data_IF_684685850960
#
_entry.id   IF_684685850960
#
_cell.length_a   1.000
_cell.length_b   1.000
_cell.length_c   1.000
_cell.angle_alpha   90.00
_cell.angle_beta   90.00
_cell.angle_gamma   90.00
#
_symmetry.space_group_name_H-M   'P 1'
#
loop_
_entity.id
_entity.type
_entity.pdbx_description
1 polymer ?
#
# COMPACT_ATOMS: atom_id res chain seq x y z
N UNK A 1 -0.91 -13.41 -1.76
CA UNK A 1 -2.69 -12.22 -1.77
C UNK A 1 -2.65 -12.07 -3.52
N UNK A 2 -3.75 -12.34 -4.13
CA UNK A 2 -3.89 -11.51 -5.43
C UNK A 2 -4.53 -10.08 -5.07
N UNK A 3 -4.57 -9.26 -5.85
CA UNK A 3 -5.27 -7.51 -5.67
C UNK A 3 -6.50 -7.97 -5.20
N UNK A 4 -7.56 -8.78 -6.21
CA UNK A 4 -8.87 -9.18 -5.37
C UNK A 4 -8.82 -9.89 -4.48
N UNK A 5 -7.81 -10.86 -3.56
CA UNK A 5 -8.15 -11.09 -2.28
C UNK A 5 -7.64 -9.59 -1.19
N UNK A 6 -6.80 -8.88 -1.95
CA UNK A 6 -6.87 -8.19 -0.64
C UNK A 6 -7.81 -6.80 -0.65
N UNK A 7 -8.38 -6.25 -1.37
CA UNK A 7 -9.37 -5.91 -1.89
C UNK A 7 -10.58 -6.06 -1.02
N UNK A 8 -11.02 -7.50 -0.97
CA UNK A 8 -12.09 -8.32 -0.36
C UNK A 8 -11.31 -7.98 1.09
N UNK A 9 -10.43 -7.96 1.58
CA UNK A 9 -9.76 -8.19 2.65
C UNK A 9 -10.43 -6.83 3.54
N UNK A 10 -9.75 -6.00 2.78
CA UNK A 10 -9.86 -3.99 3.15
C UNK A 10 -11.20 -4.02 3.13
N UNK A 11 -12.03 -4.64 2.78
CA UNK A 11 -13.24 -4.25 2.86
C UNK A 11 -14.32 -4.65 3.78
N UNK A 12 -13.93 -6.43 4.29
CA UNK A 12 -13.93 -6.82 5.04
C UNK A 12 -14.27 -6.57 6.27
N UNK A 13 -12.66 -5.87 6.95
CA UNK A 13 -12.08 -4.91 7.73
C UNK A 13 -12.39 -3.42 8.12
N UNK A 14 -12.56 -3.00 7.43
CA UNK A 14 -13.09 -1.72 7.07
C UNK A 14 -14.52 -1.16 7.21
N UNK A 15 -15.39 -2.16 6.88
CA UNK A 15 -16.39 -1.66 6.47
C UNK A 15 -17.04 -0.97 5.04
N UNK A 16 -15.67 -0.55 4.83
CA UNK A 16 -15.74 -0.09 3.05
C UNK A 16 -16.28 -1.15 1.68
N UNK A 17 -17.07 -0.20 0.99
CA UNK A 17 -17.33 -0.99 0.02
C UNK A 17 -16.46 -1.53 -1.19
N UNK A 18 -16.38 -2.60 -1.91
CA UNK A 18 -15.44 -3.30 -2.79
C UNK A 18 -14.99 -1.92 -3.85
N UNK A 19 -15.93 -1.24 -4.36
CA UNK A 19 -15.52 -0.43 -5.43
C UNK A 19 -14.47 0.59 -4.77
N UNK A 20 -15.36 0.86 -4.00
CA UNK A 20 -13.90 2.48 -2.97
C UNK A 20 -12.67 1.46 -2.32
N UNK A 21 -13.00 0.21 -2.05
CA UNK A 21 -11.73 -0.15 -1.80
C UNK A 21 -10.80 -0.39 -3.00
N UNK A 22 -11.45 -0.69 -3.73
CA UNK A 22 -10.32 -0.91 -5.48
C UNK A 22 -9.92 0.59 -5.91
N UNK A 23 -10.25 1.42 -6.16
CA UNK A 23 -9.70 3.19 -6.19
C UNK A 23 -9.06 3.19 -5.26
N UNK A 24 -9.47 2.92 -4.06
CA UNK A 24 -8.04 3.96 -2.68
C UNK A 24 -6.87 2.97 -2.88
N UNK A 25 -7.38 1.24 -3.60
CA UNK A 25 -5.79 0.30 -3.60
C UNK A 25 -5.29 1.29 -4.89
N UNK A 26 -5.53 1.22 -6.19
CA UNK A 26 -4.98 1.69 -6.89
C UNK A 26 -4.48 2.80 -7.21
N UNK A 27 -5.19 3.84 -6.15
CA UNK A 27 -4.29 5.29 -5.54
C UNK A 27 -3.21 5.32 -4.94
N UNK A 28 -3.51 4.13 -3.99
CA UNK A 28 -2.08 3.72 -3.09
C UNK A 28 -1.19 3.08 -4.23
N UNK A 29 -1.32 2.57 -5.29
CA UNK A 29 -0.30 1.59 -6.03
C UNK A 29 0.40 2.73 -7.16
N UNK A 30 -0.11 3.66 -7.47
CA UNK A 30 0.07 4.72 -8.02
C UNK A 30 1.19 5.99 -7.39
N UNK A 31 0.49 6.22 -6.15
CA UNK A 31 1.61 7.55 -5.29
C UNK A 31 2.46 6.43 -4.93
N UNK A 32 2.47 4.96 -4.60
CA UNK A 32 3.94 4.30 -4.40
C UNK A 32 4.73 3.65 -5.43
N UNK A 33 4.15 3.92 -6.60
CA UNK A 33 4.83 3.69 -7.76
C UNK A 33 5.30 5.20 -8.24
N UNK A 34 4.97 6.33 -8.18
CA UNK A 34 5.54 7.42 -8.16
C UNK A 34 6.47 7.93 -6.90
N UNK A 35 6.38 7.31 -5.79
CA UNK A 35 7.49 7.72 -5.05
C UNK A 35 8.64 6.88 -5.12
N UNK A 36 8.40 5.58 -5.75
CA UNK A 36 9.74 5.26 -5.53
C UNK A 36 10.30 5.01 -7.54
N UNK A 37 9.77 6.15 -8.37
CA UNK A 37 10.43 6.30 -9.62
C UNK A 37 11.06 7.35 -9.41
N UNK A 38 10.65 8.48 -8.11
CA UNK A 38 11.27 9.26 -7.57
C UNK A 38 12.35 9.17 -6.96
N UNK A 39 12.92 7.95 -6.52
CA UNK A 39 13.48 7.75 -5.59
C UNK A 39 14.71 7.39 -6.40
N UNK A 40 16.15 8.37 -5.95
CA UNK A 40 17.52 8.69 -7.05
C UNK A 40 17.95 7.54 -6.75
N UNK A 41 17.97 6.13 -7.13
CA UNK A 41 18.28 5.00 -7.35
C UNK A 41 18.24 3.66 -6.30
N UNK A 42 18.27 2.52 -6.57
CA UNK A 42 17.85 1.42 -5.85
C UNK A 42 18.23 1.28 -4.57
N UNK A 43 18.69 1.56 -3.83
CA UNK A 43 19.00 1.81 -2.38
C UNK A 43 18.24 2.72 -1.56
N UNK A 44 17.60 3.74 -2.16
CA UNK A 44 16.66 4.54 -1.47
C UNK A 44 15.41 4.64 -1.42
N UNK A 45 14.90 3.82 -2.68
CA UNK A 45 13.68 2.52 -2.96
C UNK A 45 13.83 1.74 -2.32
N UNK A 46 14.58 0.95 -1.74
CA UNK A 46 14.19 0.03 -0.23
C UNK A 46 13.93 0.83 0.73
N UNK A 47 15.07 1.67 0.92
CA UNK A 47 14.41 2.61 2.19
C UNK A 47 13.06 3.18 2.46
N UNK A 48 12.43 3.74 1.72
CA UNK A 48 11.15 4.28 1.37
C UNK A 48 10.32 2.71 1.23
N UNK A 49 10.55 1.62 0.72
CA UNK A 49 9.69 0.96 1.27
C UNK A 49 9.75 0.13 2.95
N UNK A 50 11.50 -0.39 3.50
CA UNK A 50 11.41 -0.30 4.34
C UNK A 50 10.35 0.69 5.39
N UNK A 51 10.71 2.10 5.40
CA UNK A 51 9.64 3.09 5.98
C UNK A 51 8.08 2.56 6.08
N UNK A 52 7.54 2.08 4.63
CA UNK A 52 6.09 1.68 5.23
C UNK A 52 5.81 0.64 5.64
N UNK A 53 7.09 -0.60 5.97
CA UNK A 53 6.83 -1.43 6.42
C UNK A 53 7.19 -1.15 8.10
N UNK A 54 8.12 -0.53 8.30
CA UNK A 54 7.75 -0.04 9.72
C UNK A 54 6.77 0.50 10.06
N UNK A 55 6.09 1.48 9.52
CA UNK A 55 4.59 2.13 9.83
C UNK A 55 3.21 1.25 9.72
N UNK A 56 3.43 0.09 9.19
CA UNK A 56 2.50 -0.81 9.28
C UNK A 56 3.09 -1.80 10.70
N UNK A 57 4.37 -2.09 10.99
CA UNK A 57 4.99 -2.72 12.12
C UNK A 57 4.48 -2.10 13.18
N UNK A 58 4.54 -0.78 13.28
CA UNK A 58 4.28 -0.11 14.80
C UNK A 58 2.85 -0.09 14.99
N UNK A 59 1.82 -0.12 13.91
CA UNK A 59 0.47 -0.15 14.10
C UNK A 59 0.01 -1.19 15.39
N UNK A 60 0.70 -2.25 15.13
CA UNK A 60 0.29 -3.42 16.45
C UNK A 60 1.47 -2.81 18.12
N UNK A 61 1.79 -2.02 18.04
CA UNK A 61 2.41 -1.42 19.36
C UNK A 61 1.35 -0.36 20.17
#
# INVERSE_FOLDING_TARGET
MNKTEVVAKVSEKSGVGLTECHKVLEALEEVLSDELSHSQGVSNALDKVYSVLQFFKNKNR
#
